data_IF_345992323836
#
_entry.id   IF_345992323836
#
_cell.length_a   1.000
_cell.length_b   1.000
_cell.length_c   1.000
_cell.angle_alpha   90.00
_cell.angle_beta   90.00
_cell.angle_gamma   90.00
#
_symmetry.space_group_name_H-M   'P 1'
#
loop_
_entity.id
_entity.type
_entity.pdbx_description
1 polymer ?
#
# COMPACT_ATOMS: atom_id res chain seq x y z
N UNK A 1 10.64 -15.20 30.76
CA UNK A 1 10.59 -16.23 29.42
C UNK A 1 12.22 -15.86 29.35
N UNK A 2 12.99 -16.47 29.06
CA UNK A 2 14.57 -16.98 28.97
C UNK A 2 15.24 -16.32 27.70
N UNK A 3 16.07 -15.64 27.67
CA UNK A 3 16.79 -15.05 26.50
C UNK A 3 17.09 -15.65 25.51
N UNK A 4 17.13 -16.93 25.84
CA UNK A 4 17.59 -17.82 24.01
C UNK A 4 16.11 -18.14 23.75
N UNK A 5 15.15 -18.49 24.66
CA UNK A 5 13.46 -18.33 23.78
C UNK A 5 12.98 -16.59 23.14
N UNK A 6 13.71 -15.96 23.21
CA UNK A 6 13.45 -14.49 22.62
C UNK A 6 14.29 -14.06 21.50
N UNK A 7 15.80 -14.95 21.60
CA UNK A 7 16.24 -15.00 20.23
C UNK A 7 15.66 -16.27 19.13
N UNK A 8 14.90 -17.34 19.27
CA UNK A 8 14.33 -18.19 18.92
C UNK A 8 13.25 -17.82 18.07
N UNK A 9 12.18 -17.16 18.70
CA UNK A 9 11.46 -16.64 18.13
C UNK A 9 11.77 -15.10 17.55
N UNK A 10 12.41 -14.49 17.89
CA UNK A 10 13.02 -13.21 16.50
C UNK A 10 13.86 -14.22 15.68
N UNK A 11 14.50 -15.35 15.25
CA UNK A 11 15.06 -16.17 14.17
C UNK A 11 13.85 -16.61 13.48
N UNK A 12 12.95 -17.30 14.30
CA UNK A 12 11.38 -17.60 13.27
C UNK A 12 11.35 -16.92 12.61
N UNK A 13 10.94 -15.25 13.26
CA UNK A 13 10.21 -14.16 12.04
C UNK A 13 10.89 -14.14 10.83
N UNK A 14 12.50 -13.99 11.53
CA UNK A 14 13.12 -13.87 10.20
C UNK A 14 13.01 -14.58 9.24
N UNK A 15 12.58 -15.72 9.11
CA UNK A 15 12.92 -17.19 8.39
C UNK A 15 11.32 -16.99 7.96
N UNK A 16 10.40 -16.76 8.61
CA UNK A 16 9.27 -16.41 7.91
C UNK A 16 8.74 -15.70 7.05
N UNK A 17 9.53 -14.06 7.44
CA UNK A 17 9.86 -13.14 6.23
C UNK A 17 10.73 -13.02 5.12
N UNK A 18 11.48 -13.92 5.30
CA UNK A 18 12.38 -14.39 3.73
C UNK A 18 11.80 -15.50 2.98
N UNK A 19 10.80 -16.42 4.19
CA UNK A 19 10.17 -17.66 3.72
C UNK A 19 9.48 -17.06 1.92
N UNK A 20 8.67 -15.84 3.18
CA UNK A 20 7.62 -15.50 2.40
C UNK A 20 8.17 -14.13 1.48
N UNK A 21 9.16 -14.12 0.98
CA UNK A 21 9.26 -12.95 0.24
C UNK A 21 9.50 -11.60 0.17
N UNK A 22 9.09 -11.37 2.22
CA UNK A 22 8.82 -9.89 2.48
C UNK A 22 10.07 -9.46 2.51
N UNK A 23 11.90 -9.88 2.89
CA UNK A 23 12.80 -9.27 2.96
C UNK A 23 13.26 -8.92 1.23
N UNK A 24 13.40 -9.59 0.37
CA UNK A 24 13.20 -9.96 -1.02
C UNK A 24 12.56 -8.35 -2.10
N UNK A 25 11.52 -8.41 -1.35
CA UNK A 25 10.39 -6.99 -2.10
C UNK A 25 11.30 -6.02 -1.61
N UNK A 26 11.48 -6.11 -0.09
CA UNK A 26 12.15 -4.26 0.69
C UNK A 26 12.98 -4.08 0.43
N UNK A 27 14.06 -5.07 -0.14
CA UNK A 27 15.09 -5.48 -0.76
C UNK A 27 15.33 -4.53 -2.47
N UNK A 28 14.66 -5.29 -3.23
CA UNK A 28 14.06 -4.26 -4.36
C UNK A 28 13.64 -3.00 -4.59
N UNK A 29 12.52 -2.69 -3.36
CA UNK A 29 12.00 -1.47 -2.99
C UNK A 29 13.28 -0.36 -2.90
N UNK A 30 14.00 -1.01 -2.21
CA UNK A 30 15.66 -0.20 -1.86
C UNK A 30 16.34 -0.01 -2.89
N UNK A 31 16.63 -0.74 -3.11
CA UNK A 31 17.65 -0.93 -4.51
C UNK A 31 16.93 -0.09 -5.42
N UNK A 32 16.09 0.06 -6.13
CA UNK A 32 15.39 0.82 -6.71
C UNK A 32 15.20 2.13 -6.40
N UNK A 33 15.16 2.39 -5.53
CA UNK A 33 15.32 4.06 -4.82
C UNK A 33 16.36 4.01 -4.63
N UNK A 34 17.34 3.74 -4.33
CA UNK A 34 18.94 3.87 -4.91
C UNK A 34 19.70 4.31 -6.44
N UNK A 35 18.82 3.54 -6.78
CA UNK A 35 19.25 3.54 -8.45
C UNK A 35 18.55 5.08 -8.91
N UNK A 36 17.53 5.53 -8.17
CA UNK A 36 16.64 6.43 -8.97
C UNK A 36 17.85 7.78 -8.67
N UNK A 37 18.06 7.99 -10.29
CA UNK A 37 18.68 9.62 -10.90
C UNK A 37 18.35 10.59 -10.38
N UNK A 38 17.09 10.72 -9.86
CA UNK A 38 16.88 11.83 -9.42
C UNK A 38 15.70 11.47 -8.04
N UNK A 39 16.75 11.77 -6.75
CA UNK A 39 15.73 11.33 -5.62
C UNK A 39 14.16 11.84 -5.37
N UNK A 40 13.21 11.19 -4.74
CA UNK A 40 11.97 11.66 -4.65
C UNK A 40 12.07 12.70 -3.45
N UNK A 41 11.21 12.96 -3.46
CA UNK A 41 10.88 14.55 -2.84
C UNK A 41 10.22 13.86 -1.74
N UNK A 42 9.38 12.28 -1.52
CA UNK A 42 8.95 11.47 -0.78
C UNK A 42 9.48 9.92 -0.75
N UNK A 43 10.96 9.61 -0.33
CA UNK A 43 11.39 8.11 -0.40
C UNK A 43 10.37 7.12 -0.03
N UNK A 44 9.24 7.74 1.19
CA UNK A 44 8.20 6.87 1.88
C UNK A 44 7.48 6.29 0.58
N UNK A 45 6.61 7.38 0.04
CA UNK A 45 5.93 7.27 -0.52
C UNK A 45 6.07 6.59 -1.84
N UNK A 46 7.71 6.45 -2.42
CA UNK A 46 8.10 5.51 -3.57
C UNK A 46 8.26 4.25 -2.88
N UNK A 47 8.80 3.67 -1.56
CA UNK A 47 8.85 2.48 -1.40
C UNK A 47 7.09 2.08 -1.30
N UNK A 48 6.17 2.78 -0.77
CA UNK A 48 5.16 2.01 -0.71
C UNK A 48 4.24 2.10 -2.00
N UNK A 49 4.61 2.61 -3.00
CA UNK A 49 4.19 2.66 -4.21
C UNK A 49 4.63 1.41 -5.36
N UNK A 50 5.92 1.22 -4.75
CA UNK A 50 6.90 0.04 -5.32
C UNK A 50 6.14 -1.39 -4.88
N UNK A 51 5.81 -1.42 -3.36
CA UNK A 51 5.57 -2.89 -3.12
C UNK A 51 4.08 -2.80 -3.23
N UNK A 52 3.04 -1.62 -4.01
CA UNK A 52 1.72 -2.21 -4.76
C UNK A 52 0.39 -1.52 -3.93
N UNK A 53 1.04 -0.32 -2.92
CA UNK A 53 0.39 0.02 -2.03
C UNK A 53 -0.55 1.74 -2.59
N UNK A 54 -1.78 1.89 -3.29
CA UNK A 54 -2.49 2.72 -3.43
C UNK A 54 -1.27 4.31 -2.72
N UNK A 55 -1.30 4.96 -4.54
CA UNK A 55 -0.88 6.49 -4.27
C UNK A 55 -1.82 7.18 -3.05
N UNK A 56 -1.29 8.78 -3.05
CA UNK A 56 -2.35 9.45 -2.30
C UNK A 56 -3.37 9.88 -3.19
N UNK A 57 -2.55 10.18 -4.52
CA UNK A 57 -3.84 10.41 -5.63
C UNK A 57 -4.30 9.74 -6.28
N UNK A 58 -4.39 7.82 -6.05
CA UNK A 58 -4.99 6.89 -6.27
C UNK A 58 -6.52 7.03 -5.03
N UNK A 59 -6.01 6.90 -4.17
CA UNK A 59 -6.89 6.87 -3.34
C UNK A 59 -8.06 8.55 -3.20
N UNK A 60 -7.35 9.38 -3.42
CA UNK A 60 -8.21 11.00 -3.83
C UNK A 60 -9.06 10.72 -5.16
N UNK A 61 -8.69 10.13 -5.90
CA UNK A 61 -9.55 10.15 -7.32
C UNK A 61 -10.51 8.55 -7.25
N UNK A 62 -10.49 7.84 -6.56
CA UNK A 62 -11.60 6.46 -5.74
C UNK A 62 -12.43 7.63 -5.56
N UNK A 63 -11.90 8.65 -3.90
CA UNK A 63 -13.15 9.41 -3.59
C UNK A 63 -13.98 10.38 -4.25
N UNK A 64 -13.52 10.96 -5.08
CA UNK A 64 -14.08 11.67 -6.01
C UNK A 64 -15.17 10.86 -6.70
N UNK A 65 -14.68 9.53 -7.45
CA UNK A 65 -15.04 8.98 -8.48
C UNK A 65 -16.56 8.00 -7.24
N UNK A 66 -16.30 7.92 -6.29
CA UNK A 66 -17.14 7.45 -5.13
C UNK A 66 -18.48 8.52 -5.03
N UNK A 67 -18.23 9.67 -4.94
CA UNK A 67 -18.78 10.68 -4.89
C UNK A 67 -19.91 10.68 -5.73
N UNK A 68 -18.77 11.12 -7.32
CA UNK A 68 -20.02 11.19 -8.03
C UNK A 68 -20.87 9.83 -8.62
N UNK A 69 -20.46 8.83 -8.54
CA UNK A 69 -21.51 7.57 -8.59
C UNK A 69 -22.56 7.74 -7.54
N UNK A 70 -22.11 8.38 -6.31
CA UNK A 70 -23.03 8.15 -5.28
C UNK A 70 -24.34 9.32 -5.73
N UNK A 71 -23.70 10.56 -5.99
CA UNK A 71 -24.83 11.72 -6.70
C UNK A 71 -25.25 10.78 -7.76
N UNK A 72 -25.05 10.24 -8.99
CA UNK A 72 -25.70 9.71 -10.24
C UNK A 72 -26.72 8.55 -9.59
N UNK A 73 -26.56 7.80 -8.45
CA UNK A 73 -27.44 6.89 -7.96
C UNK A 73 -28.28 7.56 -7.79
N UNK A 74 -28.22 8.82 -6.42
CA UNK A 74 -29.87 9.78 -6.02
C UNK A 74 -29.91 10.14 -6.89
N UNK A 75 -29.84 10.79 -7.81
CA UNK A 75 -30.71 11.48 -9.38
C UNK A 75 -31.26 10.56 -10.33
N UNK A 76 -30.58 9.18 -10.63
CA UNK A 76 -31.78 7.82 -10.99
C UNK A 76 -32.65 7.55 -10.05
N UNK A 77 -32.61 7.05 -8.78
CA UNK A 77 -33.61 6.94 -7.36
C UNK A 77 -34.91 8.09 -7.27
N UNK A 78 -34.32 9.53 -7.36
CA UNK A 78 -35.37 10.23 -7.53
C UNK A 78 -36.08 10.14 -8.87
N UNK A 79 -35.14 10.29 -9.90
CA UNK A 79 -35.98 10.32 -11.48
C UNK A 79 -37.31 9.36 -11.22
N UNK A 80 -36.77 7.58 -10.81
CA UNK A 80 -37.93 6.80 -11.28
C UNK A 80 -37.97 6.85 -9.38
N UNK A 81 -39.18 7.69 -8.78
CA UNK A 81 -39.72 7.98 -7.33
C UNK A 81 -40.76 8.69 -8.26
N UNK A 82 -40.43 9.64 -9.44
CA UNK A 82 -41.54 10.79 -9.90
C UNK A 82 -41.87 10.60 -11.32
N UNK A 83 -42.00 8.63 -11.69
CA UNK A 83 -42.76 7.76 -12.66
C UNK A 83 -43.64 6.92 -12.35
#
# INVERSE_FOLDING_TARGET
MSYQSINARKEEFRKYLEKNGVVDSFTKALVALYEEPERPQNPLEYVKHYLGGPSTEDIEQLKQENEKLKQRIKELEEGKSNQ
#
